data_IF_376698765628
#
_entry.id   IF_376698765628
#
_cell.length_a   1.000
_cell.length_b   1.000
_cell.length_c   1.000
_cell.angle_alpha   90.00
_cell.angle_beta   90.00
_cell.angle_gamma   90.00
#
_symmetry.space_group_name_H-M   'P 1'
#
loop_
_entity.id
_entity.type
_entity.pdbx_description
1 polymer ?
#
# COMPACT_ATOMS: atom_id res chain seq x y z
N UNK A 1 -26.02 11.43 -17.23
CA UNK A 1 -25.11 10.24 -16.46
C UNK A 1 -23.46 10.61 -15.69
N UNK A 2 -23.68 10.44 -14.65
CA UNK A 2 -21.93 10.36 -14.09
C UNK A 2 -21.56 9.27 -14.34
N UNK A 3 -19.92 9.52 -14.57
CA UNK A 3 -19.10 9.05 -14.69
C UNK A 3 -18.39 9.33 -13.46
N UNK A 4 -17.41 8.03 -13.33
CA UNK A 4 -16.47 7.99 -12.35
C UNK A 4 -14.96 7.48 -12.75
N UNK A 5 -13.92 7.61 -12.05
CA UNK A 5 -12.87 7.77 -12.82
C UNK A 5 -11.66 7.42 -11.32
N UNK A 6 -11.23 5.94 -11.39
CA UNK A 6 -10.28 5.76 -10.14
C UNK A 6 -7.97 6.60 -10.59
N UNK A 7 -8.59 7.87 -9.88
CA UNK A 7 -7.51 8.10 -9.56
C UNK A 7 -6.56 8.23 -8.69
N UNK A 8 -5.62 8.53 -8.48
CA UNK A 8 -4.26 7.98 -7.75
C UNK A 8 -4.47 8.83 -6.40
N UNK A 9 -5.20 8.10 -5.26
CA UNK A 9 -5.40 9.25 -3.64
C UNK A 9 -3.87 8.88 -3.14
N UNK A 10 -2.95 8.13 -3.34
CA UNK A 10 -1.96 8.01 -2.07
C UNK A 10 -0.85 6.57 -2.69
N UNK A 11 0.15 6.86 -2.41
CA UNK A 11 1.53 5.52 -2.99
C UNK A 11 2.25 5.64 -1.71
N UNK A 12 2.16 4.73 -0.89
CA UNK A 12 3.49 3.98 -0.09
C UNK A 12 4.36 3.35 -1.14
N UNK A 13 5.71 4.12 -1.53
CA UNK A 13 6.91 4.19 -2.89
C UNK A 13 8.33 3.38 -1.47
N UNK A 14 8.48 2.25 -1.92
CA UNK A 14 9.34 2.00 -1.76
C UNK A 14 9.87 1.10 -0.29
N UNK A 15 8.61 0.31 0.17
CA UNK A 15 8.56 -0.36 1.34
C UNK A 15 9.58 -1.50 1.22
N UNK A 16 9.92 -2.36 1.86
CA UNK A 16 10.45 -3.35 2.35
C UNK A 16 9.35 -4.31 3.07
N UNK A 17 9.43 -5.06 2.17
CA UNK A 17 8.54 -6.76 3.11
C UNK A 17 9.46 -6.93 4.40
N UNK A 18 8.80 -7.03 5.27
CA UNK A 18 9.56 -7.65 6.75
C UNK A 18 9.19 -8.57 7.07
N UNK A 19 7.56 -9.35 6.89
CA UNK A 19 6.93 -10.52 7.31
C UNK A 19 6.30 -10.79 6.37
N UNK A 20 6.22 -12.28 6.54
CA UNK A 20 4.82 -12.93 5.70
C UNK A 20 4.56 -13.98 6.18
N UNK A 21 3.32 -14.41 6.35
CA UNK A 21 2.23 -15.63 6.44
C UNK A 21 1.03 -16.03 5.90
N UNK A 22 1.68 -17.22 5.25
CA UNK A 22 0.88 -17.97 3.98
C UNK A 22 -0.75 -18.31 4.92
N UNK A 23 -0.46 -18.76 6.19
CA UNK A 23 -1.50 -19.31 6.80
C UNK A 23 -1.98 -18.00 7.59
N UNK A 24 -2.99 -17.12 6.58
CA UNK A 24 -3.68 -16.06 7.54
C UNK A 24 -4.58 -15.88 6.55
N UNK A 25 -5.50 -15.08 7.12
CA UNK A 25 -6.34 -14.20 6.26
C UNK A 25 -5.73 -13.10 5.02
N UNK A 26 -6.20 -13.57 3.86
CA UNK A 26 -5.30 -12.50 2.47
C UNK A 26 -5.45 -10.79 3.03
N UNK A 27 -4.50 -10.60 3.83
CA UNK A 27 -4.13 -9.06 3.66
C UNK A 27 -2.79 -8.10 3.48
N UNK A 28 -2.74 -7.22 3.44
CA UNK A 28 -1.18 -6.55 3.86
C UNK A 28 -1.35 -5.21 4.98
N UNK A 29 -0.15 -6.22 5.83
CA UNK A 29 0.01 -5.49 7.03
C UNK A 29 1.10 -4.09 6.79
N UNK A 30 0.31 -2.79 7.42
CA UNK A 30 1.04 -1.84 7.27
C UNK A 30 1.44 -0.76 8.37
N UNK A 31 2.32 -0.62 8.83
CA UNK A 31 2.72 0.02 10.23
C UNK A 31 2.02 1.52 10.15
N UNK A 32 0.88 1.53 11.09
CA UNK A 32 0.37 2.46 11.40
C UNK A 32 0.75 3.61 11.28
N UNK A 33 1.86 4.09 11.14
CA UNK A 33 2.83 5.64 10.90
C UNK A 33 2.28 6.07 9.64
N UNK A 34 2.88 4.87 9.05
CA UNK A 34 2.39 4.85 7.42
C UNK A 34 1.16 5.15 7.05
N UNK A 35 0.37 4.71 7.63
CA UNK A 35 -0.87 4.81 6.78
C UNK A 35 -1.14 6.23 7.13
N UNK A 36 -1.32 6.80 8.43
CA UNK A 36 -1.40 8.29 8.88
C UNK A 36 -0.70 9.05 7.86
N UNK A 37 0.30 8.72 7.55
CA UNK A 37 0.78 9.81 6.64
C UNK A 37 0.62 9.71 5.28
N UNK A 38 -0.25 8.64 4.87
CA UNK A 38 -0.09 8.15 3.12
C UNK A 38 -1.79 8.59 3.53
N UNK A 39 -3.13 9.03 4.49
CA UNK A 39 -4.09 8.78 4.43
C UNK A 39 -4.86 7.52 3.87
N UNK A 40 -4.19 6.65 4.50
CA UNK A 40 -4.81 5.06 4.20
C UNK A 40 -5.44 4.44 5.43
N UNK A 41 -6.26 3.95 5.26
CA UNK A 41 -6.94 3.58 6.73
C UNK A 41 -7.08 2.17 6.60
N UNK A 42 -7.13 1.01 7.55
CA UNK A 42 -7.75 -0.38 7.42
C UNK A 42 -8.72 -0.85 6.59
N UNK A 43 -8.72 -1.97 5.84
CA UNK A 43 -9.96 -2.15 5.33
C UNK A 43 -10.24 -1.37 3.96
N UNK A 44 -9.18 -0.60 3.92
CA UNK A 44 -9.31 0.21 2.45
C UNK A 44 -8.28 -1.02 1.16
N UNK A 45 -9.07 -1.03 0.63
CA UNK A 45 -8.45 -1.79 -0.98
C UNK A 45 -7.49 -1.08 -1.46
N UNK A 46 -6.25 -1.60 -1.38
CA UNK A 46 -4.72 -1.26 -2.20
C UNK A 46 -4.47 -2.43 -3.41
N UNK A 47 -3.56 -1.58 -4.19
CA UNK A 47 -2.78 -1.95 -5.33
C UNK A 47 -1.49 -2.14 -4.63
N UNK A 48 -1.19 -3.82 -4.95
CA UNK A 48 0.46 -3.85 -4.64
C UNK A 48 1.29 -3.83 -5.84
N UNK A 49 2.36 -3.34 -6.36
CA UNK A 49 3.38 -3.66 -7.26
C UNK A 49 4.92 -3.76 -6.37
N UNK A 50 4.93 -5.22 -6.98
CA UNK A 50 6.25 -5.63 -6.22
C UNK A 50 7.61 -5.44 -7.13
N UNK A 51 8.60 -4.40 -7.00
CA UNK A 51 9.73 -4.04 -8.06
C UNK A 51 10.68 -5.48 -8.60
N UNK A 52 10.81 -6.12 -7.24
CA UNK A 52 11.83 -7.63 -7.51
C UNK A 52 11.44 -8.67 -8.55
N UNK A 53 9.56 -8.79 -8.81
CA UNK A 53 9.25 -9.61 -9.54
C UNK A 53 8.32 -9.45 -10.54
N UNK A 54 7.86 -8.14 -10.53
CA UNK A 54 6.85 -7.79 -11.72
C UNK A 54 5.54 -7.73 -11.19
N UNK A 55 5.14 -8.79 -9.57
CA UNK A 55 3.78 -9.18 -9.39
C UNK A 55 2.97 -7.68 -9.15
N UNK A 56 1.52 -7.95 -9.47
CA UNK A 56 0.96 -6.67 -9.31
C UNK A 56 -0.29 -7.53 -8.78
N UNK A 57 -0.89 -6.81 -7.70
CA UNK A 57 -1.96 -7.57 -6.96
C UNK A 57 -2.99 -6.41 -6.30
N UNK A 58 -4.13 -6.61 -5.94
CA UNK A 58 -4.95 -5.80 -5.10
C UNK A 58 -5.14 -7.14 -3.64
N UNK A 59 -5.46 -6.39 -2.81
CA UNK A 59 -5.44 -6.83 -1.22
C UNK A 59 -6.35 -5.57 -0.53
N UNK A 60 -6.59 -5.80 0.58
CA UNK A 60 -6.86 -4.29 1.63
C UNK A 60 -5.96 -4.35 2.65
N UNK A 61 -6.00 -3.32 3.37
CA UNK A 61 -5.15 -3.00 4.57
C UNK A 61 -5.44 -3.50 6.02
N UNK A 62 -4.53 -4.08 6.68
CA UNK A 62 -5.09 -4.00 8.19
C UNK A 62 -2.93 -3.61 8.82
N UNK A 63 -3.77 -2.94 10.14
CA UNK A 63 -3.07 -1.96 10.83
C UNK A 63 -1.73 -3.02 11.58
N UNK A 64 -0.52 -2.26 11.28
CA UNK A 64 0.35 -2.83 12.38
C UNK A 64 0.77 -1.74 13.37
N UNK A 65 1.20 -2.71 14.30
CA UNK A 65 1.93 -1.32 15.17
C UNK A 65 2.47 -0.43 15.00
N UNK A 66 2.26 0.76 14.97
CA UNK A 66 2.53 1.91 15.12
C UNK A 66 4.34 2.12 15.54
N UNK A 67 4.75 2.59 14.18
CA UNK A 67 6.27 2.90 14.65
C UNK A 67 7.17 1.41 14.55
N UNK A 68 6.14 0.52 14.28
CA UNK A 68 7.11 -0.98 13.95
C UNK A 68 7.99 -1.04 12.98
N UNK A 69 7.51 -0.22 11.35
CA UNK A 69 8.09 -0.59 10.26
C UNK A 69 7.72 -1.65 9.62
N UNK A 70 6.50 -2.43 10.12
CA UNK A 70 6.17 -3.51 9.55
C UNK A 70 5.65 -3.30 8.42
N UNK A 71 6.20 -4.18 7.16
CA UNK A 71 5.09 -4.48 5.78
C UNK A 71 5.04 -5.53 5.51
N UNK A 72 3.89 -6.54 6.10
CA UNK A 72 3.36 -7.64 6.02
C UNK A 72 2.26 -8.37 5.18
N UNK A 73 3.02 -9.51 4.27
CA UNK A 73 1.73 -10.16 3.38
C UNK A 73 1.73 -11.10 4.50
N UNK A 74 -0.16 -11.54 3.92
CA UNK A 74 -0.67 -12.34 4.68
C UNK A 74 -1.52 -13.25 3.59
N UNK A 75 -1.81 -14.45 4.04
CA UNK A 75 -2.23 -15.27 2.98
C UNK A 75 -2.00 -15.47 1.81
N UNK A 76 -2.77 -15.59 0.56
CA UNK A 76 -2.35 -15.74 -0.37
C UNK A 76 -1.50 -14.55 -1.18
N UNK A 77 -1.33 -13.25 -0.72
CA UNK A 77 -0.53 -12.36 -1.06
C UNK A 77 1.29 -13.12 -0.73
N UNK A 78 1.16 -13.66 0.97
CA UNK A 78 2.27 -13.92 0.72
C UNK A 78 3.06 -14.94 -0.06
N UNK A 79 2.38 -14.96 -1.24
CA UNK A 79 3.26 -15.64 -2.08
C UNK A 79 3.60 -15.15 -3.03
N UNK A 80 3.00 -13.92 -3.08
CA UNK A 80 3.69 -12.87 -4.86
C UNK A 80 4.71 -11.63 -3.81
N UNK A 81 5.44 -11.95 -3.16
CA UNK A 81 6.59 -11.37 -2.72
C UNK A 81 7.60 -12.17 -1.22
N UNK A 82 8.91 -11.65 -1.32
CA UNK A 82 9.38 -12.75 -0.47
C UNK A 82 9.81 -11.25 0.81
N UNK A 83 10.28 -11.65 1.76
CA UNK A 83 10.78 -10.61 3.28
C UNK A 83 12.20 -10.01 2.09
N UNK A 84 12.40 -8.90 2.22
CA UNK A 84 13.26 -7.74 1.24
C UNK A 84 12.74 -7.19 0.11
N UNK A 85 11.66 -7.98 -0.19
CA UNK A 85 11.32 -7.46 -1.75
C UNK A 85 10.98 -5.85 -1.49
N UNK A 86 11.02 -5.14 -2.76
CA UNK A 86 10.66 -4.03 -2.58
C UNK A 86 9.21 -3.58 -2.97
N UNK A 87 8.44 -3.28 -2.62
CA UNK A 87 7.31 -2.69 -2.92
C UNK A 87 6.34 -1.22 -3.07
N UNK A 88 5.61 -1.19 -4.38
CA UNK A 88 4.80 0.28 -3.63
C UNK A 88 3.21 -0.02 -3.66
N UNK A 89 2.77 0.54 -2.64
CA UNK A 89 1.46 0.41 -2.44
C UNK A 89 0.17 2.01 -2.83
N UNK A 90 -0.75 1.51 -3.72
CA UNK A 90 -1.37 2.51 -4.44
C UNK A 90 -2.81 2.40 -3.71
N UNK A 91 -3.28 3.55 -3.36
CA UNK A 91 -4.86 3.84 -3.15
C UNK A 91 -5.67 4.80 -3.85
N UNK A 92 -6.54 4.21 -4.37
CA UNK A 92 -7.55 5.43 -5.63
C UNK A 92 -8.59 5.68 -4.82
N UNK A 93 -8.62 6.97 -5.54
CA UNK A 93 -10.14 7.67 -5.38
C UNK A 93 -11.59 7.48 -6.71
N UNK A 94 -12.35 7.13 -6.07
CA UNK A 94 -13.47 7.23 -7.31
C UNK A 94 -14.08 8.78 -7.53
N UNK A 95 -13.78 9.46 -8.62
CA UNK A 95 -13.87 11.09 -8.62
C UNK A 95 -14.73 10.97 -9.48
N UNK A 96 -15.68 12.39 -9.86
CA UNK A 96 -16.61 12.07 -11.37
C UNK A 96 -15.30 13.11 -12.16
N UNK A 97 -16.18 12.60 -13.71
CA UNK A 97 -15.18 13.19 -14.33
C UNK A 97 -14.14 14.58 -14.46
N UNK A 98 -15.93 15.50 -13.77
CA UNK A 98 -15.43 17.02 -13.61
C UNK A 98 -14.63 17.19 -12.34
N UNK A 99 -14.34 16.46 -11.70
CA UNK A 99 -13.44 16.88 -10.64
C UNK A 99 -12.27 16.20 -10.70
N UNK A 100 -11.33 15.87 -11.76
CA UNK A 100 -10.46 15.04 -12.09
C UNK A 100 -9.35 15.59 -11.77
N UNK A 101 -9.40 17.18 -11.89
CA UNK A 101 -8.17 18.00 -11.80
C UNK A 101 -8.12 18.76 -10.30
N UNK A 102 -9.02 18.49 -9.79
CA UNK A 102 -8.69 18.45 -7.70
C UNK A 102 -8.42 17.40 -7.29
N UNK A 103 -7.89 16.64 -7.74
CA UNK A 103 -6.97 15.52 -7.24
C UNK A 103 -5.82 15.74 -7.17
N UNK A 104 -5.35 15.64 -5.39
CA UNK A 104 -3.64 15.69 -5.37
C UNK A 104 -3.34 13.86 -4.92
N UNK A 105 -2.40 13.79 -5.12
CA UNK A 105 -1.60 12.55 -4.92
C UNK A 105 -1.22 12.81 -3.48
N UNK A 106 -1.36 11.81 -2.52
CA UNK A 106 0.05 11.86 -1.28
C UNK A 106 0.60 10.68 -1.74
N UNK A 107 2.12 11.03 -1.73
CA UNK A 107 2.64 10.13 -1.87
C UNK A 107 4.30 10.19 -0.52
N UNK A 108 4.07 9.01 0.10
CA UNK A 108 5.17 8.39 1.59
C UNK A 108 5.73 7.81 0.67
N UNK A 109 7.50 8.65 0.60
CA UNK A 109 8.90 7.92 0.11
C UNK A 109 9.47 7.10 1.69
N UNK A 110 9.68 5.65 1.32
CA UNK A 110 10.35 5.55 2.28
C UNK A 110 11.67 4.75 1.77
N UNK A 111 12.59 4.43 2.49
CA UNK A 111 13.73 4.44 2.15
C UNK A 111 14.53 2.79 3.06
N UNK A 112 16.05 3.32 3.20
CA UNK A 112 16.39 1.26 4.06
C UNK A 112 15.46 1.67 5.17
N UNK A 113 15.36 0.19 5.64
CA UNK A 113 14.38 -0.49 6.81
C UNK A 113 13.33 0.49 7.06
N UNK A 114 12.57 0.90 6.06
CA UNK A 114 11.25 1.21 5.85
C UNK A 114 11.19 2.98 6.77
N UNK A 115 12.65 3.52 6.47
CA UNK A 115 12.82 4.79 7.07
C UNK A 115 12.13 5.59 6.34
N UNK A 116 11.15 6.65 6.45
CA UNK A 116 10.68 7.65 5.72
C UNK A 116 11.60 8.81 5.33
N UNK A 117 12.00 8.89 4.52
CA UNK A 117 12.81 9.59 3.41
C UNK A 117 12.48 10.64 3.60
N UNK A 118 13.45 11.75 3.72
CA UNK A 118 13.12 13.13 4.24
C UNK A 118 13.53 14.35 2.35
#
# INVERSE_FOLDING_TARGET
>A
MVNFRGMIKSKIHGATITKKELYYSGSIGIDKAFLLKSNIVAGEKVQVLNFNNGQRFETYVIEEKENSGIIALYGPAARLGEIGDIICIISYYFVSDDATGNVKEKILLLGKDNKAAE
#
